data_IF_433261224894
#
_entry.id   IF_433261224894
#
_cell.length_a   1.000
_cell.length_b   1.000
_cell.length_c   1.000
_cell.angle_alpha   90.00
_cell.angle_beta   90.00
_cell.angle_gamma   90.00
#
_symmetry.space_group_name_H-M   'P 1'
#
loop_
_entity.id
_entity.type
_entity.pdbx_description
1 polymer ?
#
# COMPACT_ATOMS: atom_id res chain seq x y z
N UNK A 1 -42.55 -3.90 72.88
CA UNK A 1 -41.87 -3.15 71.76
C UNK A 1 -42.08 -5.03 70.97
N UNK A 2 -42.87 -5.67 70.22
CA UNK A 2 -42.04 -6.63 69.30
C UNK A 2 -41.78 -6.03 68.02
N UNK A 3 -40.19 -6.73 67.88
CA UNK A 3 -39.89 -6.16 66.14
C UNK A 3 -40.12 -7.90 65.23
N UNK A 4 -40.91 -7.02 64.39
CA UNK A 4 -41.54 -8.14 63.13
C UNK A 4 -40.77 -8.24 62.20
N UNK A 5 -40.61 -9.88 62.42
CA UNK A 5 -39.43 -10.05 61.46
C UNK A 5 -40.10 -10.25 60.03
N UNK A 6 -39.70 -9.25 59.42
CA UNK A 6 -40.21 -9.16 57.81
C UNK A 6 -39.32 -10.08 56.83
N UNK A 7 -40.31 -11.33 56.28
CA UNK A 7 -39.54 -11.89 55.63
C UNK A 7 -39.26 -11.99 54.61
N UNK A 8 -38.04 -12.14 53.86
CA UNK A 8 -37.75 -11.18 52.45
C UNK A 8 -38.28 -12.58 51.35
N UNK A 9 -39.05 -12.90 50.93
CA UNK A 9 -39.23 -13.66 50.05
C UNK A 9 -38.21 -13.47 48.89
N UNK A 10 -37.73 -14.09 47.91
CA UNK A 10 -36.97 -14.17 46.90
C UNK A 10 -37.34 -15.14 46.30
N UNK A 11 -38.09 -14.12 44.87
CA UNK A 11 -38.73 -15.11 43.96
C UNK A 11 -37.52 -15.03 43.09
N UNK A 12 -36.96 -16.66 43.07
CA UNK A 12 -36.03 -17.34 41.81
C UNK A 12 -36.85 -17.52 40.93
N UNK A 13 -37.26 -16.19 39.93
CA UNK A 13 -37.97 -16.78 38.14
C UNK A 13 -36.50 -17.61 37.46
N UNK A 14 -36.87 -19.10 37.41
CA UNK A 14 -36.14 -19.78 36.48
C UNK A 14 -36.75 -19.24 35.19
N UNK A 15 -36.01 -18.43 34.45
CA UNK A 15 -36.74 -18.56 33.05
C UNK A 15 -36.03 -19.58 32.20
N UNK A 16 -36.89 -20.34 31.71
CA UNK A 16 -36.88 -21.45 30.87
C UNK A 16 -36.64 -20.88 29.59
N UNK A 17 -35.56 -20.50 29.42
CA UNK A 17 -35.23 -19.66 28.15
C UNK A 17 -34.39 -21.14 27.28
N UNK A 18 -35.47 -21.65 26.36
CA UNK A 18 -35.05 -22.15 25.15
C UNK A 18 -33.83 -22.39 24.70
N UNK A 19 -32.34 -22.46 25.41
CA UNK A 19 -30.89 -21.39 24.73
C UNK A 19 -30.83 -22.63 23.23
N UNK A 20 -30.87 -21.32 21.96
CA UNK A 20 -30.65 -21.12 20.91
C UNK A 20 -29.37 -21.93 20.23
N UNK A 21 -28.50 -22.54 21.58
CA UNK A 21 -27.14 -23.03 21.66
C UNK A 21 -26.71 -23.66 20.38
N UNK A 22 -27.64 -23.74 19.61
CA UNK A 22 -27.39 -24.74 18.21
C UNK A 22 -26.93 -24.12 16.91
N UNK A 23 -27.03 -22.53 16.84
CA UNK A 23 -27.15 -21.66 15.01
C UNK A 23 -25.35 -21.41 15.49
N UNK A 24 -24.67 -21.25 16.45
CA UNK A 24 -22.90 -20.69 16.12
C UNK A 24 -22.36 -21.61 15.52
N UNK A 25 -22.25 -22.88 15.58
CA UNK A 25 -21.26 -23.49 14.85
C UNK A 25 -21.94 -23.96 13.19
N UNK A 26 -23.22 -23.61 12.96
CA UNK A 26 -23.96 -23.57 11.37
C UNK A 26 -23.12 -22.14 10.84
N UNK A 27 -23.68 -20.98 11.40
CA UNK A 27 -22.64 -19.59 11.25
C UNK A 27 -21.16 -19.62 10.68
N UNK A 28 -20.50 -20.63 11.84
CA UNK A 28 -19.38 -20.44 11.52
C UNK A 28 -18.70 -20.98 10.56
N UNK A 29 -19.87 -22.73 10.21
CA UNK A 29 -19.44 -23.22 8.72
C UNK A 29 -20.09 -22.64 7.51
N UNK A 30 -20.72 -21.65 8.02
CA UNK A 30 -21.11 -20.92 6.18
C UNK A 30 -19.98 -19.81 6.27
N UNK A 31 -19.95 -19.28 7.07
CA UNK A 31 -18.66 -18.17 6.68
C UNK A 31 -17.77 -19.12 6.54
N UNK A 32 -16.92 -20.39 6.84
CA UNK A 32 -16.20 -20.67 6.02
C UNK A 32 -16.47 -21.63 4.84
N UNK A 33 -17.46 -21.53 4.60
CA UNK A 33 -17.85 -21.82 2.95
C UNK A 33 -17.66 -20.75 2.55
N UNK A 34 -18.06 -19.64 2.38
CA UNK A 34 -17.92 -18.22 1.73
C UNK A 34 -16.46 -18.01 1.72
N UNK A 35 -16.19 -18.21 2.50
CA UNK A 35 -14.06 -18.13 2.47
C UNK A 35 -13.75 -18.48 1.61
N UNK A 36 -14.13 -20.30 1.66
CA UNK A 36 -13.44 -21.26 0.37
C UNK A 36 -14.39 -20.66 -0.71
N UNK A 37 -15.31 -20.66 -1.03
CA UNK A 37 -15.99 -19.95 -2.40
C UNK A 37 -15.14 -19.12 -2.85
N UNK A 38 -15.09 -17.66 -2.29
CA UNK A 38 -14.14 -16.25 -2.48
C UNK A 38 -13.07 -16.58 -3.44
N UNK A 39 -12.08 -17.88 -2.38
CA UNK A 39 -10.71 -17.94 -2.47
C UNK A 39 -10.83 -18.97 -3.97
N UNK A 40 -12.11 -19.59 -4.27
CA UNK A 40 -11.85 -20.39 -5.66
C UNK A 40 -11.95 -19.48 -6.78
N UNK A 41 -13.45 -18.47 -6.46
CA UNK A 41 -13.10 -17.55 -7.33
C UNK A 41 -12.25 -16.65 -7.34
N UNK A 42 -11.31 -16.47 -6.76
CA UNK A 42 -10.05 -15.67 -6.93
C UNK A 42 -9.21 -16.50 -7.95
N UNK A 43 -8.46 -17.92 -7.72
CA UNK A 43 -8.20 -18.63 -7.61
C UNK A 43 -8.24 -18.98 -9.39
N UNK A 44 -9.42 -19.02 -9.67
CA UNK A 44 -9.88 -19.17 -10.92
C UNK A 44 -9.76 -18.17 -11.64
N UNK A 45 -10.00 -16.88 -11.24
CA UNK A 45 -10.01 -15.52 -12.33
C UNK A 45 -8.81 -15.36 -12.43
N UNK A 46 -7.62 -15.77 -11.86
CA UNK A 46 -6.13 -15.81 -11.93
C UNK A 46 -6.07 -16.85 -13.17
N UNK A 47 -6.79 -17.95 -12.60
CA UNK A 47 -6.40 -19.25 -13.72
C UNK A 47 -6.44 -18.84 -15.48
N UNK A 48 -7.98 -17.77 -14.94
CA UNK A 48 -8.51 -17.53 -16.32
C UNK A 48 -7.76 -16.03 -16.89
N UNK A 49 -7.22 -15.54 -16.26
CA UNK A 49 -6.86 -14.30 -16.64
C UNK A 49 -5.31 -14.46 -17.30
N UNK A 50 -4.75 -13.53 -18.46
CA UNK A 50 -3.66 -13.67 -19.52
C UNK A 50 -2.46 -13.11 -18.05
N UNK A 51 -1.73 -13.73 -18.66
CA UNK A 51 -0.29 -12.84 -18.20
C UNK A 51 -0.17 -11.53 -17.73
N UNK A 52 -0.34 -10.48 -19.29
CA UNK A 52 -0.43 -9.16 -19.40
C UNK A 52 -1.49 -8.63 -18.69
N UNK A 53 -2.89 -8.97 -18.33
CA UNK A 53 -3.72 -8.27 -17.84
C UNK A 53 -3.22 -8.61 -16.10
N UNK A 54 -2.72 -9.72 -16.10
CA UNK A 54 -2.43 -10.19 -14.76
C UNK A 54 -0.94 -8.83 -14.04
N UNK A 55 -0.34 -8.83 -15.08
CA UNK A 55 0.60 -7.19 -14.87
C UNK A 55 0.01 -6.06 -14.95
N UNK A 56 -0.79 -6.08 -15.94
CA UNK A 56 -1.41 -4.22 -15.91
C UNK A 56 -2.49 -4.06 -14.45
N UNK A 57 -3.22 -5.47 -14.15
CA UNK A 57 -3.62 -5.28 -12.37
C UNK A 57 -2.57 -4.97 -10.92
N UNK A 58 -1.33 -5.67 -11.32
CA UNK A 58 -0.56 -5.79 -10.33
C UNK A 58 -0.13 -4.70 -10.09
N UNK A 59 0.32 -3.85 -11.55
CA UNK A 59 0.77 -1.95 -11.17
C UNK A 59 -0.14 -0.99 -10.31
N UNK A 60 -1.12 -1.42 -10.47
CA UNK A 60 -2.37 -0.62 -9.23
C UNK A 60 -1.79 -0.71 -7.99
N UNK A 61 -1.63 -2.34 -7.78
CA UNK A 61 -1.47 -2.39 -6.10
C UNK A 61 -0.70 -2.48 -5.60
N UNK A 62 0.76 -1.59 -5.84
CA UNK A 62 2.36 -1.78 -5.96
C UNK A 62 2.63 -0.10 -5.59
N UNK A 63 1.13 0.91 -6.87
CA UNK A 63 1.55 2.77 -6.41
C UNK A 63 0.16 2.88 -6.29
N UNK A 64 -0.76 2.49 -5.64
CA UNK A 64 -1.86 3.28 -5.57
C UNK A 64 -1.83 4.26 -5.34
N UNK A 65 -1.89 5.30 -6.52
CA UNK A 65 -1.91 6.92 -6.86
C UNK A 65 -1.06 7.55 -7.79
N UNK A 66 -0.03 6.50 -8.51
CA UNK A 66 0.50 7.18 -9.60
C UNK A 66 -0.33 7.07 -10.91
N UNK A 67 -0.85 8.57 -11.08
CA UNK A 67 -1.25 8.82 -12.86
C UNK A 67 -0.74 8.16 -13.73
N UNK A 68 0.32 7.34 -13.75
CA UNK A 68 1.02 7.01 -14.70
C UNK A 68 0.95 5.28 -14.62
N UNK A 69 -0.16 4.93 -14.27
CA UNK A 69 -0.79 3.85 -14.47
C UNK A 69 -1.80 3.66 -15.33
N UNK A 70 -2.13 4.88 -16.15
CA UNK A 70 -2.58 5.40 -17.58
C UNK A 70 -1.82 5.69 -18.20
N UNK A 71 -0.94 4.94 -19.02
CA UNK A 71 -0.14 4.61 -20.34
C UNK A 71 0.40 3.18 -20.86
N UNK A 72 0.14 3.68 -21.82
CA UNK A 72 0.16 3.05 -23.24
C UNK A 72 0.27 0.98 -22.75
N UNK A 73 -0.74 0.45 -21.96
CA UNK A 73 -1.09 -0.52 -21.75
C UNK A 73 -1.80 -1.19 -20.75
N UNK A 74 -2.35 0.12 -20.21
CA UNK A 74 -2.88 -0.09 -18.37
C UNK A 74 -4.55 0.10 -19.10
N UNK A 75 -5.59 -0.44 -18.64
CA UNK A 75 -7.15 -0.44 -18.70
C UNK A 75 -7.35 0.88 -17.83
N UNK A 76 -7.45 2.04 -18.89
CA UNK A 76 -8.27 3.10 -18.53
C UNK A 76 -9.66 2.71 -17.45
N UNK A 77 -9.83 3.12 -16.39
CA UNK A 77 -11.19 2.53 -15.65
C UNK A 77 -12.14 3.98 -15.34
N UNK A 78 -11.95 4.78 -16.71
CA UNK A 78 -12.25 5.78 -16.90
C UNK A 78 -13.58 6.06 -18.25
N UNK A 79 -13.75 5.24 -19.08
CA UNK A 79 -14.17 5.23 -20.50
C UNK A 79 -15.30 4.37 -20.64
N UNK A 80 -16.52 4.90 -20.01
CA UNK A 80 -17.75 3.87 -20.40
C UNK A 80 -18.25 5.34 -21.01
N UNK A 81 -18.25 6.11 -22.15
CA UNK A 81 -19.13 6.99 -22.70
C UNK A 81 -18.76 6.97 -24.21
N UNK A 82 -19.72 6.49 -24.80
CA UNK A 82 -20.41 7.01 -26.36
C UNK A 82 -19.42 7.18 -27.49
N UNK A 83 -19.65 6.63 -28.26
CA UNK A 83 -19.59 7.03 -30.04
C UNK A 83 -17.95 7.60 -30.36
N UNK A 84 -17.49 6.79 -31.51
CA UNK A 84 -16.46 6.55 -32.48
C UNK A 84 -15.65 7.94 -32.99
N UNK A 85 -14.79 7.98 -33.51
CA UNK A 85 -14.07 6.77 -34.23
C UNK A 85 -12.37 6.33 -34.38
N UNK A 86 -12.16 5.36 -35.17
CA UNK A 86 -11.08 4.84 -35.71
C UNK A 86 -10.15 5.63 -36.17
N UNK A 87 -9.09 5.03 -36.01
CA UNK A 87 -7.63 6.25 -37.20
C UNK A 87 -7.33 4.91 -37.13
N UNK A 88 -7.35 4.51 -38.39
CA UNK A 88 -6.44 3.55 -39.46
C UNK A 88 -5.07 4.58 -39.43
N UNK A 89 -3.99 3.21 -39.53
CA UNK A 89 -2.49 3.73 -40.11
C UNK A 89 -2.53 2.39 -40.95
N UNK A 90 -2.50 2.55 -41.94
CA UNK A 90 -1.97 1.87 -43.53
C UNK A 90 -0.71 1.44 -43.29
N UNK A 91 0.08 0.64 -43.43
CA UNK A 91 1.39 0.33 -44.35
C UNK A 91 1.41 -0.90 -44.97
N UNK A 92 1.13 -1.55 -45.73
CA UNK A 92 1.56 -1.73 -47.59
C UNK A 92 1.69 -3.72 -46.61
N UNK A 93 1.09 -4.42 -47.21
CA UNK A 93 1.62 -5.73 -47.72
C UNK A 93 2.97 -5.66 -49.45
N UNK A 94 3.50 -6.62 -49.40
CA UNK A 94 3.05 -7.06 -50.42
C UNK A 94 3.27 -9.00 -50.31
N UNK A 95 2.61 -10.03 -50.69
CA UNK A 95 3.01 -11.47 -51.08
C UNK A 95 3.92 -11.27 -51.79
N UNK A 96 4.60 -12.49 -51.80
CA UNK A 96 5.03 -13.56 -52.57
C UNK A 96 5.04 -15.00 -51.58
N UNK A 97 4.05 -15.59 -52.53
CA UNK A 97 4.39 -17.15 -52.43
C UNK A 97 5.30 -17.69 -52.62
N UNK A 98 5.97 -18.85 -51.85
CA UNK A 98 6.40 -20.25 -52.76
C UNK A 98 6.53 -21.76 -51.58
N UNK A 99 6.61 -22.32 -52.35
CA UNK A 99 6.68 -23.85 -51.48
C UNK A 99 7.55 -24.65 -51.53
N UNK A 100 8.16 -25.32 -50.29
CA UNK A 100 8.35 -27.13 -50.13
C UNK A 100 9.15 -27.10 -49.09
N UNK A 101 8.80 -28.30 -48.87
CA UNK A 101 9.34 -29.59 -48.12
C UNK A 101 9.95 -29.20 -46.90
N UNK A 102 10.01 -29.97 -46.07
CA UNK A 102 10.67 -31.22 -45.13
C UNK A 102 12.30 -30.99 -44.51
N UNK A 103 12.40 -30.64 -43.09
CA UNK A 103 13.35 -31.43 -42.69
C UNK A 103 14.15 -30.51 -41.22
N UNK A 104 14.12 -31.28 -40.39
CA UNK A 104 15.17 -30.69 -39.03
C UNK A 104 16.12 -30.05 -39.37
N UNK A 105 16.74 -28.91 -38.48
CA UNK A 105 17.73 -28.69 -37.70
C UNK A 105 17.24 -27.05 -37.00
N UNK A 106 18.10 -27.45 -35.36
CA UNK A 106 18.57 -26.96 -34.50
C UNK A 106 18.79 -25.31 -34.65
N UNK A 107 18.38 -24.81 -33.78
CA UNK A 107 18.82 -22.60 -33.50
C UNK A 107 17.56 -22.17 -33.12
N UNK A 108 16.89 -21.62 -32.36
CA UNK A 108 16.22 -20.56 -32.50
C UNK A 108 15.86 -20.28 -30.68
N UNK A 109 17.36 -19.62 -29.92
CA UNK A 109 16.71 -19.68 -28.53
C UNK A 109 17.82 -17.73 -28.02
N UNK A 110 17.56 -17.11 -29.17
CA UNK A 110 17.98 -15.72 -29.02
C UNK A 110 17.67 -14.27 -29.99
N UNK A 111 16.51 -14.36 -29.19
CA UNK A 111 15.84 -12.75 -29.71
C UNK A 111 14.67 -12.38 -28.59
N UNK A 112 14.25 -12.64 -27.55
CA UNK A 112 13.58 -12.70 -26.76
C UNK A 112 14.13 -12.49 -25.11
N UNK A 113 15.09 -12.28 -25.30
CA UNK A 113 15.81 -12.04 -23.69
C UNK A 113 16.74 -10.34 -23.59
N UNK A 114 16.99 -10.26 -24.92
CA UNK A 114 17.58 -9.23 -24.99
C UNK A 114 16.77 -7.65 -24.18
N UNK A 115 15.49 -7.26 -24.67
CA UNK A 115 14.86 -5.84 -24.18
C UNK A 115 15.03 -6.08 -22.78
N UNK A 116 14.01 -7.10 -22.57
CA UNK A 116 13.85 -7.57 -21.01
C UNK A 116 14.88 -7.69 -20.11
N UNK A 117 16.35 -8.10 -20.26
CA UNK A 117 17.40 -7.84 -19.75
C UNK A 117 17.98 -6.18 -20.04
N UNK A 118 17.58 -5.50 -20.79
CA UNK A 118 17.70 -4.06 -20.49
C UNK A 118 16.86 -3.03 -19.90
N UNK A 119 15.41 -3.48 -19.74
CA UNK A 119 14.65 -2.57 -18.72
C UNK A 119 15.16 -3.28 -17.46
N UNK A 120 14.70 -4.48 -17.58
CA UNK A 120 15.42 -5.13 -16.10
C UNK A 120 16.70 -4.06 -15.11
N UNK A 121 18.10 -3.91 -16.36
CA UNK A 121 19.33 -3.60 -15.55
C UNK A 121 18.79 -1.83 -15.33
N UNK A 122 18.07 -1.12 -16.36
CA UNK A 122 17.86 -0.13 -16.12
C UNK A 122 17.07 0.57 -14.92
N UNK A 123 15.88 -0.09 -14.56
CA UNK A 123 15.16 -0.28 -13.43
C UNK A 123 16.07 -0.39 -12.21
N UNK A 124 16.80 -1.43 -11.84
CA UNK A 124 18.05 -1.59 -10.92
C UNK A 124 19.08 -0.45 -11.07
N UNK A 125 19.28 0.21 -12.06
CA UNK A 125 20.01 1.28 -12.34
C UNK A 125 19.67 2.38 -11.19
N UNK A 126 18.20 2.40 -11.80
CA UNK A 126 17.76 3.69 -11.48
C UNK A 126 16.97 3.61 -9.72
N UNK A 127 16.84 2.41 -9.16
CA UNK A 127 16.83 2.27 -7.92
C UNK A 127 17.89 2.46 -7.02
N UNK A 128 19.10 2.19 -7.43
CA UNK A 128 20.79 2.58 -7.38
C UNK A 128 20.73 3.87 -7.26
N UNK A 129 21.09 5.01 -7.76
CA UNK A 129 20.79 6.15 -7.93
C UNK A 129 19.79 6.86 -7.00
N UNK A 130 18.57 6.11 -6.91
CA UNK A 130 17.33 6.91 -6.17
C UNK A 130 17.84 6.71 -4.55
N UNK A 131 18.29 5.24 -4.42
CA UNK A 131 18.81 5.16 -3.05
C UNK A 131 20.01 5.62 -2.63
N UNK A 132 20.57 5.86 -3.45
CA UNK A 132 21.99 7.28 -3.08
C UNK A 132 21.26 8.62 -2.85
N UNK A 133 20.44 8.98 -3.49
CA UNK A 133 19.79 10.12 -3.05
C UNK A 133 19.50 10.45 -1.56
N UNK A 134 18.78 9.07 -1.79
CA UNK A 134 17.85 9.23 -0.33
C UNK A 134 19.01 9.02 0.76
N UNK A 135 19.92 8.48 0.89
CA UNK A 135 21.12 8.55 1.95
C UNK A 135 21.97 9.41 1.54
N UNK A 136 22.25 9.96 0.76
CA UNK A 136 22.59 11.73 0.86
C UNK A 136 21.39 12.38 1.73
N UNK A 137 20.54 12.41 1.52
CA UNK A 137 19.44 13.42 1.76
C UNK A 137 19.15 13.15 3.74
N UNK A 138 19.16 11.50 3.68
CA UNK A 138 19.11 10.88 5.33
C UNK A 138 20.41 11.76 5.98
N UNK A 139 21.40 12.15 5.49
CA UNK A 139 22.74 12.51 5.88
C UNK A 139 22.46 13.62 6.74
N UNK A 140 21.95 14.09 5.08
CA UNK A 140 22.34 16.31 5.52
C UNK A 140 20.62 16.27 6.94
N UNK A 141 19.64 15.85 6.37
CA UNK A 141 18.60 16.15 7.17
C UNK A 141 19.18 15.83 9.08
N UNK A 142 19.65 14.80 9.07
CA UNK A 142 20.44 14.26 9.93
C UNK A 142 21.05 15.36 10.66
N UNK A 143 22.07 15.97 9.47
CA UNK A 143 23.42 16.91 10.12
C UNK A 143 22.80 18.02 10.84
N UNK A 144 21.62 18.47 9.79
CA UNK A 144 20.69 19.91 9.61
C UNK A 144 20.04 19.71 11.32
N UNK A 145 19.44 18.27 11.78
CA UNK A 145 18.63 18.40 13.26
C UNK A 145 19.67 18.09 14.14
N UNK A 146 20.88 17.80 14.14
CA UNK A 146 22.19 17.45 14.97
C UNK A 146 22.36 19.25 15.25
N UNK A 147 22.66 20.32 13.81
CA UNK A 147 22.88 21.65 14.16
C UNK A 147 21.80 22.64 15.04
N UNK A 148 20.26 22.09 14.74
CA UNK A 148 19.84 23.09 15.55
C UNK A 148 18.90 22.62 16.64
N UNK A 149 19.13 23.58 18.23
CA UNK A 149 19.37 23.53 19.40
C UNK A 149 17.61 22.85 19.66
N UNK A 150 16.67 23.06 18.93
CA UNK A 150 15.23 22.95 19.03
C UNK A 150 15.29 21.20 19.28
N UNK A 151 15.80 20.84 17.64
CA UNK A 151 15.67 18.98 18.02
C UNK A 151 16.40 18.38 18.95
N UNK A 152 17.73 19.07 19.38
CA UNK A 152 18.85 18.45 20.25
C UNK A 152 17.84 18.73 21.32
N UNK A 153 16.89 18.93 22.09
CA UNK A 153 16.09 18.79 23.05
C UNK A 153 15.34 17.56 22.95
N UNK A 154 14.99 16.96 21.81
CA UNK A 154 13.99 16.36 21.69
C UNK A 154 14.64 15.04 20.61
N UNK A 155 16.09 14.86 20.76
CA UNK A 155 16.86 13.92 19.53
C UNK A 155 15.97 12.49 19.93
N UNK A 156 15.70 11.98 20.92
CA UNK A 156 15.40 10.96 21.40
C UNK A 156 13.87 10.58 20.63
N UNK A 157 13.40 11.56 20.61
CA UNK A 157 11.98 11.27 20.41
C UNK A 157 11.90 11.34 18.65
N UNK A 158 12.56 12.01 17.75
CA UNK A 158 12.76 12.37 16.38
C UNK A 158 13.65 10.79 16.02
N UNK A 159 12.56 9.89 15.53
CA UNK A 159 13.74 9.23 14.54
C UNK A 159 13.63 9.27 13.13
N UNK A 160 14.69 8.88 12.56
CA UNK A 160 14.35 9.30 10.62
C UNK A 160 15.52 7.86 10.88
N UNK A 161 14.53 7.38 9.42
CA UNK A 161 15.00 5.65 8.96
C UNK A 161 14.49 5.86 7.28
N UNK A 162 15.54 4.83 6.88
CA UNK A 162 15.10 5.10 5.42
C UNK A 162 14.19 3.46 5.04
N UNK A 163 13.39 3.79 4.50
CA UNK A 163 12.53 2.37 3.93
C UNK A 163 12.35 1.82 2.79
N UNK A 164 11.05 0.98 2.13
CA UNK A 164 11.02 1.22 0.80
C UNK A 164 10.58 2.31 0.04
N UNK A 165 9.85 3.39 0.83
CA UNK A 165 8.86 4.25 0.09
C UNK A 165 9.79 5.39 0.66
N UNK A 166 10.92 5.87 0.59
CA UNK A 166 11.61 6.67 0.78
C UNK A 166 12.18 6.99 2.57
N UNK A 167 11.90 8.50 2.27
CA UNK A 167 12.84 9.05 3.88
C UNK A 167 11.82 8.84 4.91
N UNK A 168 11.79 8.36 6.27
CA UNK A 168 10.86 8.25 6.95
C UNK A 168 11.50 8.99 8.25
N UNK A 169 10.41 10.08 8.76
CA UNK A 169 10.25 11.24 10.05
C UNK A 169 9.80 10.72 11.06
N UNK A 170 9.63 10.19 11.75
CA UNK A 170 9.05 10.05 13.56
C UNK A 170 8.85 10.46 14.64
N UNK A 171 8.14 11.28 14.90
CA UNK A 171 8.25 11.83 16.14
C UNK A 171 7.29 10.91 17.23
N UNK A 172 7.92 10.28 18.21
CA UNK A 172 7.31 9.63 19.02
C UNK A 172 7.11 10.22 20.47
N UNK A 173 5.83 10.08 21.60
CA UNK A 173 5.86 10.67 22.12
C UNK A 173 6.43 9.76 23.32
N UNK A 174 6.96 10.62 24.26
CA UNK A 174 7.57 10.05 25.84
C UNK A 174 6.63 10.08 26.87
N UNK A 175 6.70 9.29 28.27
CA UNK A 175 5.88 9.57 28.78
C UNK A 175 6.05 10.94 29.84
N UNK A 176 7.10 11.00 29.62
CA UNK A 176 7.34 12.60 30.60
C UNK A 176 7.35 14.27 29.40
N UNK A 177 6.94 13.79 28.52
CA UNK A 177 6.76 14.93 27.44
C UNK A 177 5.99 14.43 26.49
N UNK A 178 4.52 14.35 26.20
CA UNK A 178 3.36 14.26 25.28
C UNK A 178 3.27 15.10 24.59
N UNK A 179 3.68 15.05 23.20
CA UNK A 179 3.40 15.97 22.03
C UNK A 179 1.75 16.74 21.35
N UNK A 180 0.85 16.19 22.60
CA UNK A 180 -0.46 16.58 22.47
C UNK A 180 -1.26 16.46 23.95
N UNK A 181 -1.90 17.64 23.84
CA UNK A 181 -2.60 17.07 25.12
C UNK A 181 -3.95 15.81 25.23
N UNK A 182 -4.01 15.06 26.42
CA UNK A 182 -4.66 14.03 26.52
C UNK A 182 -6.30 13.94 25.83
N UNK A 183 -6.72 13.36 24.92
CA UNK A 183 -7.36 13.10 23.95
C UNK A 183 -8.02 14.26 23.21
N UNK A 184 -6.98 15.08 22.81
CA UNK A 184 -7.25 16.40 22.10
C UNK A 184 -6.37 16.19 20.97
N UNK A 185 -6.52 17.00 19.75
CA UNK A 185 -5.59 17.20 18.56
C UNK A 185 -5.10 18.79 18.77
N UNK A 186 -4.56 19.30 20.14
CA UNK A 186 -4.12 20.10 20.46
C UNK A 186 -2.49 19.94 20.67
N UNK A 187 -1.83 20.15 20.00
CA UNK A 187 -0.31 20.22 19.96
C UNK A 187 0.64 20.73 21.04
N UNK A 188 0.90 20.50 21.72
CA UNK A 188 1.89 21.16 22.46
C UNK A 188 3.15 22.57 21.70
N UNK A 189 3.57 23.50 22.07
CA UNK A 189 4.56 24.25 21.84
C UNK A 189 5.70 23.99 21.18
N UNK A 190 6.04 22.85 22.14
CA UNK A 190 7.62 22.26 21.60
C UNK A 190 7.52 21.97 20.20
N UNK A 191 6.49 20.55 19.72
CA UNK A 191 6.13 19.66 19.03
C UNK A 191 6.26 21.36 17.92
N UNK A 192 4.90 22.35 17.52
CA UNK A 192 5.07 23.16 16.47
C UNK A 192 5.78 23.98 16.36
N UNK A 193 7.48 24.06 17.44
CA UNK A 193 8.16 24.08 17.25
C UNK A 193 9.47 23.71 16.20
N UNK A 194 9.03 22.24 16.54
CA UNK A 194 9.84 20.67 15.77
C UNK A 194 9.36 21.13 14.57
N UNK A 195 7.89 21.06 14.21
CA UNK A 195 7.71 21.11 12.86
C UNK A 195 7.71 22.49 12.00
N UNK A 196 8.26 23.11 12.79
CA UNK A 196 8.45 24.97 12.04
C UNK A 196 9.66 24.37 11.29
N UNK A 197 10.29 24.22 12.64
CA UNK A 197 12.13 24.27 12.00
C UNK A 197 12.37 22.89 11.07
N UNK A 198 11.62 21.59 10.75
CA UNK A 198 11.26 20.83 10.13
C UNK A 198 11.01 21.42 8.59
N UNK A 199 9.71 22.14 8.73
CA UNK A 199 9.03 22.83 7.05
C UNK A 199 10.45 23.33 6.06
N UNK A 200 11.56 23.62 6.71
CA UNK A 200 12.15 24.28 5.56
C UNK A 200 13.22 23.46 5.50
N UNK A 201 13.64 22.06 6.06
CA UNK A 201 14.40 21.46 5.43
C UNK A 201 14.24 20.62 4.26
N UNK A 202 12.66 20.49 4.88
CA UNK A 202 11.39 19.61 3.89
C UNK A 202 11.36 20.59 2.50
N UNK A 203 11.32 21.24 2.80
CA UNK A 203 11.10 22.50 1.33
C UNK A 203 12.35 22.33 0.39
N UNK A 204 13.15 21.73 0.51
CA UNK A 204 14.87 21.77 0.03
C UNK A 204 14.84 20.71 -1.00
N UNK A 205 13.56 19.66 -0.67
CA UNK A 205 13.54 18.48 -1.46
C UNK A 205 12.40 18.56 -2.55
N UNK A 206 11.94 18.10 -3.32
CA UNK A 206 11.05 17.89 -4.17
C UNK A 206 10.38 16.80 -4.26
N UNK A 207 10.40 15.96 -3.23
CA UNK A 207 9.91 14.92 -2.97
C UNK A 207 8.38 15.19 -2.38
N UNK A 208 7.42 14.36 -2.84
CA UNK A 208 6.46 14.54 -2.01
C UNK A 208 5.78 14.18 -0.54
N UNK A 209 5.56 14.53 0.16
CA UNK A 209 5.45 14.54 1.66
C UNK A 209 3.94 13.83 1.69
N UNK A 210 4.04 12.59 2.58
CA UNK A 210 2.59 12.14 3.13
C UNK A 210 2.85 12.47 4.85
N UNK A 211 1.65 12.53 5.68
CA UNK A 211 1.51 12.89 7.18
C UNK A 211 0.70 11.82 7.56
N UNK A 212 0.88 11.09 8.34
CA UNK A 212 0.22 9.95 9.57
C UNK A 212 0.47 10.27 10.84
N UNK A 213 -0.70 10.30 11.42
CA UNK A 213 -0.74 10.38 12.74
C UNK A 213 -1.48 8.67 13.53
N UNK A 214 -0.41 8.31 14.65
CA UNK A 214 -0.97 7.34 15.50
C UNK A 214 -1.46 7.67 16.86
N UNK A 215 -2.15 7.08 17.19
CA UNK A 215 -2.98 7.84 18.73
C UNK A 215 -3.34 6.28 19.57
#
# INVERSE_FOLDING_TARGET
MEKGSQSIIIIKKKGHGHGHHGGGWKVALADFMTAMMAFFMLMWLLGSTSKEEQKAISGYFNDPGSEYAIGEGGANPGLINAEQPQVESHSNDPQTEDKSDKDNSEENTQTQTAEQISEAKLKKEMERIEKEQLEQLQTQVQEEINQDPVFQQMKDQILIDLTALGLRIQIVDKDQRPGFDVGSAHMKPYIEDVLKALAPLLDKVQNKISVTGHT
#
